data_IF_272117403160
#
_entry.id   IF_272117403160
#
_cell.length_a   1.000
_cell.length_b   1.000
_cell.length_c   1.000
_cell.angle_alpha   90.00
_cell.angle_beta   90.00
_cell.angle_gamma   90.00
#
_symmetry.space_group_name_H-M   'P 1'
#
loop_
_entity.id
_entity.type
_entity.pdbx_description
1 polymer ?
#
# COMPACT_ATOMS: atom_id res chain seq x y z
N UNK A 1 -22.38 -18.56 25.20
CA UNK A 1 -21.62 -19.49 24.31
C UNK A 1 -21.74 -18.51 22.66
N UNK A 2 -20.69 -17.71 22.73
CA UNK A 2 -20.45 -17.15 21.51
C UNK A 2 -19.30 -17.88 20.52
N UNK A 3 -19.71 -18.52 19.69
CA UNK A 3 -18.43 -18.76 18.71
C UNK A 3 -17.65 -17.63 18.14
N UNK A 4 -16.64 -18.12 18.47
CA UNK A 4 -15.78 -17.17 18.05
C UNK A 4 -15.06 -18.01 16.96
N UNK A 5 -15.69 -17.44 15.17
CA UNK A 5 -14.92 -17.73 14.02
C UNK A 5 -13.76 -16.98 14.13
N UNK A 6 -12.44 -17.92 14.13
CA UNK A 6 -10.83 -17.74 13.95
C UNK A 6 -11.17 -18.13 12.18
N UNK A 7 -11.48 -16.66 11.41
CA UNK A 7 -10.97 -16.51 10.17
C UNK A 7 -9.80 -16.12 10.33
N UNK A 8 -8.65 -17.48 10.29
CA UNK A 8 -7.19 -17.15 10.45
C UNK A 8 -6.94 -16.38 8.73
N UNK A 9 -6.28 -15.07 9.55
CA UNK A 9 -5.70 -14.28 7.93
C UNK A 9 -4.27 -15.12 7.36
N UNK A 10 -4.07 -16.35 7.96
CA UNK A 10 -3.47 -17.67 6.98
C UNK A 10 -3.63 -18.17 6.15
N UNK A 11 -5.03 -18.07 6.12
CA UNK A 11 -6.25 -18.92 4.94
C UNK A 11 -5.64 -18.62 3.31
N UNK A 12 -5.13 -17.30 3.13
CA UNK A 12 -5.15 -16.83 1.71
C UNK A 12 -4.17 -16.95 1.27
N UNK A 13 -3.15 -17.72 0.48
CA UNK A 13 -1.71 -17.43 -0.16
C UNK A 13 -1.67 -16.11 -0.80
N UNK A 14 -0.80 -15.28 -0.15
CA UNK A 14 0.17 -13.88 -1.20
C UNK A 14 -0.14 -13.86 -2.55
N UNK A 15 -0.91 -12.89 -3.01
CA UNK A 15 -0.61 -12.89 -4.56
C UNK A 15 -0.33 -11.70 -5.47
N UNK A 16 -0.17 -11.74 -6.15
CA UNK A 16 0.04 -10.18 -6.89
C UNK A 16 -1.08 -8.55 -6.62
N UNK A 17 -2.52 -9.13 -6.46
CA UNK A 17 -3.42 -8.16 -5.89
C UNK A 17 -2.99 -7.14 -4.68
N UNK A 18 -2.28 -8.31 -4.07
CA UNK A 18 -1.96 -7.43 -2.42
C UNK A 18 -1.07 -6.21 -2.68
N UNK A 19 -0.59 -6.12 -3.36
CA UNK A 19 0.74 -5.42 -3.91
C UNK A 19 -0.43 -3.70 -4.41
N UNK A 20 -1.47 -4.17 -4.71
CA UNK A 20 -2.38 -2.84 -5.00
C UNK A 20 -2.55 -1.63 -4.21
N UNK A 21 -1.81 -2.06 -2.41
CA UNK A 21 -1.78 -1.04 -1.32
C UNK A 21 -1.23 -0.26 -1.77
N UNK A 22 0.27 -0.41 -2.40
CA UNK A 22 1.41 0.53 -2.62
C UNK A 22 0.62 1.65 -4.04
N UNK A 23 -0.35 1.29 -4.81
CA UNK A 23 -0.70 2.02 -5.67
C UNK A 23 -1.64 3.22 -5.29
N UNK A 24 -2.17 2.78 -3.43
CA UNK A 24 -3.03 3.90 -2.81
C UNK A 24 -1.79 5.38 -2.31
N UNK A 25 -0.52 4.95 -2.53
CA UNK A 25 0.79 5.59 -2.28
C UNK A 25 1.41 6.19 -3.74
N UNK A 26 2.54 7.00 -3.17
CA UNK A 26 3.14 7.11 -4.52
C UNK A 26 3.25 6.32 -5.84
N UNK A 27 3.62 4.76 -5.22
CA UNK A 27 4.04 3.76 -6.32
C UNK A 27 2.83 4.11 -7.52
N UNK A 28 3.91 3.15 -8.75
CA UNK A 28 2.90 3.55 -9.82
C UNK A 28 3.07 2.25 -10.88
N UNK A 29 2.14 2.25 -11.47
CA UNK A 29 2.41 0.79 -12.30
C UNK A 29 2.10 1.23 -13.55
N UNK A 30 2.82 0.53 -14.64
CA UNK A 30 3.71 0.96 -16.09
C UNK A 30 3.03 -0.92 -17.03
N UNK A 31 2.32 -0.31 -18.20
CA UNK A 31 2.69 -1.71 -19.00
C UNK A 31 3.56 -1.39 -20.00
N UNK A 32 4.84 -2.15 -19.86
CA UNK A 32 5.68 -2.89 -21.05
C UNK A 32 5.40 -2.98 -22.08
N UNK A 33 5.95 -2.61 -23.34
CA UNK A 33 6.01 -3.11 -24.79
C UNK A 33 5.21 -2.16 -25.32
N UNK A 34 5.45 -2.15 -26.25
CA UNK A 34 4.16 -0.93 -27.22
C UNK A 34 4.76 -1.22 -28.56
N UNK A 35 4.17 -1.53 -29.68
CA UNK A 35 2.43 -1.90 -29.37
C UNK A 35 2.19 -3.33 -28.61
N UNK A 36 3.01 -4.25 -29.06
CA UNK A 36 2.34 -5.65 -28.00
C UNK A 36 3.20 -5.29 -26.71
N UNK A 37 2.11 -5.07 -25.86
CA UNK A 37 2.55 -5.59 -24.01
C UNK A 37 2.83 -6.44 -23.68
N UNK A 38 4.38 -7.03 -23.13
CA UNK A 38 4.79 -7.92 -22.53
C UNK A 38 4.92 -8.38 -20.85
N UNK A 39 4.52 -6.98 -20.55
CA UNK A 39 4.22 -7.09 -19.06
C UNK A 39 3.33 -5.85 -18.01
N UNK A 40 3.56 -5.81 -17.33
CA UNK A 40 3.61 -4.85 -16.79
C UNK A 40 4.72 -4.30 -15.33
N UNK A 41 4.70 -3.36 -14.91
CA UNK A 41 5.94 -2.88 -14.02
C UNK A 41 5.35 -2.24 -12.68
N UNK A 42 5.57 -2.92 -11.40
CA UNK A 42 4.78 -1.38 -10.69
C UNK A 42 5.47 -1.82 -9.35
N UNK A 43 6.25 0.06 -9.02
CA UNK A 43 7.59 0.39 -8.42
C UNK A 43 6.89 1.21 -7.65
N UNK A 44 7.30 1.77 -6.26
CA UNK A 44 7.25 3.00 -5.48
C UNK A 44 8.71 3.56 -5.07
N UNK A 45 8.21 4.25 -4.59
CA UNK A 45 9.81 5.77 -3.99
C UNK A 45 9.54 5.71 -2.51
N UNK A 46 10.53 5.45 -1.81
CA UNK A 46 9.72 5.19 -0.12
C UNK A 46 11.14 6.09 0.56
N UNK A 47 10.42 6.81 1.70
CA UNK A 47 12.02 7.47 2.80
C UNK A 47 12.64 7.21 3.15
N UNK A 48 12.89 5.56 3.46
CA UNK A 48 13.44 4.70 4.53
C UNK A 48 13.78 3.65 3.81
N UNK A 49 15.22 2.60 3.59
CA UNK A 49 15.96 1.75 3.08
C UNK A 49 15.13 0.26 3.46
N UNK A 50 14.53 0.54 4.71
CA UNK A 50 14.01 -0.71 5.87
C UNK A 50 12.63 -1.07 5.31
N UNK A 51 12.06 0.54 4.27
CA UNK A 51 10.24 0.03 3.61
C UNK A 51 10.60 -0.74 2.40
N UNK A 52 12.03 -0.49 1.69
CA UNK A 52 12.08 -1.13 0.22
C UNK A 52 12.46 -2.64 0.34
N UNK A 53 13.34 -2.83 1.87
CA UNK A 53 13.24 -4.25 2.14
C UNK A 53 12.14 -4.88 2.87
N UNK A 54 11.19 -4.17 3.31
CA UNK A 54 10.14 -5.27 3.72
C UNK A 54 9.35 -5.03 2.43
N UNK A 55 8.82 -4.01 1.41
CA UNK A 55 8.35 -4.59 0.49
C UNK A 55 8.48 -5.37 -0.45
N UNK A 56 10.05 -5.71 -0.74
CA UNK A 56 10.50 -6.73 -1.66
C UNK A 56 10.68 -8.31 -1.07
N UNK A 57 9.93 -8.39 0.02
CA UNK A 57 9.50 -9.56 0.85
C UNK A 57 8.43 -9.79 -0.05
N UNK A 58 7.76 -8.94 0.62
CA UNK A 58 6.36 -8.70 0.24
C UNK A 58 6.08 -9.28 -1.54
N UNK A 59 6.30 -8.30 -1.86
CA UNK A 59 6.70 -8.70 -3.56
C UNK A 59 7.22 -10.71 -4.08
N UNK A 60 8.12 -10.98 -3.44
CA UNK A 60 8.45 -12.20 -3.57
C UNK A 60 7.67 -13.58 -2.84
N UNK A 61 6.87 -13.24 -1.87
CA UNK A 61 5.78 -13.87 -0.94
C UNK A 61 4.80 -13.74 -2.63
N UNK A 62 4.16 -12.59 -3.29
CA UNK A 62 3.44 -12.63 -4.33
C UNK A 62 3.86 -13.18 -5.47
N UNK A 63 5.04 -13.54 -5.27
CA UNK A 63 5.68 -14.90 -6.72
C UNK A 63 6.04 -13.72 -7.32
N UNK A 64 6.64 -12.91 -7.28
CA UNK A 64 7.26 -11.96 -8.25
C UNK A 64 9.13 -11.99 -7.42
N UNK A 65 9.48 -11.29 -8.88
CA UNK A 65 11.17 -10.61 -8.52
C UNK A 65 11.15 -9.41 -8.03
N UNK A 66 11.32 -8.79 -7.03
CA UNK A 66 12.00 -7.64 -6.89
C UNK A 66 13.41 -7.36 -7.26
N UNK A 67 13.34 -5.80 -7.07
CA UNK A 67 14.24 -4.98 -7.49
C UNK A 67 14.57 -3.94 -6.30
N UNK A 68 15.45 -3.86 -5.35
CA UNK A 68 15.87 -2.82 -4.57
C UNK A 68 16.89 -2.19 -5.06
N UNK A 69 16.54 -0.69 -5.65
CA UNK A 69 17.16 0.10 -6.17
C UNK A 69 17.07 1.15 -5.66
N UNK A 70 17.81 2.36 -5.80
CA UNK A 70 18.18 4.09 -5.69
C UNK A 70 17.24 4.98 -6.51
N UNK A 71 16.58 6.13 -6.51
CA UNK A 71 16.68 6.67 -7.62
C UNK A 71 17.85 7.84 -7.82
N UNK A 72 17.69 8.52 -9.04
CA UNK A 72 18.99 9.27 -9.56
C UNK A 72 19.27 10.58 -8.05
N UNK A 73 18.20 10.52 -7.39
CA UNK A 73 18.32 11.85 -5.77
C UNK A 73 18.46 10.83 -4.93
N UNK A 74 19.39 9.79 -5.02
CA UNK A 74 19.33 8.65 -3.70
C UNK A 74 18.58 8.43 -3.22
N UNK A 75 18.03 8.43 -3.17
CA UNK A 75 16.26 8.02 -2.45
C UNK A 75 15.61 6.30 -2.53
N UNK A 76 15.22 5.90 -1.90
CA UNK A 76 15.05 4.31 -1.69
C UNK A 76 14.45 3.92 -2.72
N UNK A 77 13.96 3.02 -3.46
CA UNK A 77 12.73 2.80 -4.67
C UNK A 77 12.63 1.05 -4.67
N UNK A 78 11.77 0.81 -4.61
CA UNK A 78 11.44 -1.00 -4.56
C UNK A 78 10.57 -1.05 -6.21
N UNK A 79 10.73 -2.26 -6.84
CA UNK A 79 10.02 -2.04 -8.02
C UNK A 79 9.84 -4.03 -8.22
N UNK A 80 8.84 -4.33 -8.64
CA UNK A 80 9.28 -5.73 -9.61
C UNK A 80 10.15 -6.00 -10.93
N UNK A 81 10.15 -6.96 -11.23
CA UNK A 81 10.48 -7.55 -12.47
C UNK A 81 9.17 -6.89 -13.74
N UNK A 82 8.93 -6.89 -15.03
CA UNK A 82 8.26 -6.90 -15.64
C UNK A 82 7.57 -8.59 -15.82
N UNK A 83 6.53 -8.17 -15.78
CA UNK A 83 5.40 -9.85 -15.43
C UNK A 83 3.57 -9.26 -16.02
N UNK A 84 3.62 -10.54 -16.56
CA UNK A 84 2.12 -10.53 -17.34
C UNK A 84 0.54 -10.40 -16.38
N UNK A 85 1.22 -11.36 -15.06
CA UNK A 85 -0.06 -10.83 -14.07
C UNK A 85 -0.12 -9.73 -13.63
N UNK A 86 0.69 -8.91 -13.46
CA UNK A 86 0.56 -7.31 -13.45
C UNK A 86 0.10 -6.41 -14.12
N UNK A 87 -0.62 -6.90 -15.71
CA UNK A 87 -1.20 -6.18 -16.51
C UNK A 87 -2.38 -6.09 -16.02
N UNK A 88 -3.87 -6.86 -15.67
CA UNK A 88 -4.57 -6.59 -15.23
C UNK A 88 -5.16 -5.75 -14.31
N UNK A 89 -3.99 -5.52 -13.11
CA UNK A 89 -3.93 -4.23 -12.17
C UNK A 89 -3.69 -3.00 -12.98
N UNK A 90 -2.63 -3.07 -13.95
CA UNK A 90 -2.31 -2.00 -14.75
C UNK A 90 -3.28 -1.20 -15.48
N UNK A 91 -4.27 -2.01 -16.29
CA UNK A 91 -5.23 -1.65 -16.57
C UNK A 91 -6.16 -1.13 -15.80
N UNK A 92 -6.67 -1.69 -14.66
CA UNK A 92 -7.21 -1.42 -13.64
C UNK A 92 -7.13 0.17 -12.93
N UNK A 93 -5.85 0.42 -12.79
CA UNK A 93 -5.30 1.72 -11.90
C UNK A 93 -5.16 2.24 -12.36
N UNK A 94 -5.17 2.75 -14.09
CA UNK A 94 -4.69 3.76 -14.73
C UNK A 94 -6.03 4.15 -15.86
N UNK A 95 -6.17 5.28 -15.94
CA UNK A 95 -6.84 5.65 -17.17
C UNK A 95 -6.04 6.75 -18.13
N UNK A 96 -5.98 6.11 -19.42
CA UNK A 96 -4.73 6.66 -20.10
C UNK A 96 -3.37 6.72 -19.20
N UNK A 97 -2.70 8.03 -18.76
CA UNK A 97 -1.46 8.34 -18.79
C UNK A 97 -1.69 8.81 -16.51
N UNK A 98 -3.45 8.86 -16.45
CA UNK A 98 -3.52 8.83 -15.04
C UNK A 98 -3.56 7.88 -14.24
N UNK A 99 -3.65 7.89 -13.10
CA UNK A 99 -2.89 6.70 -11.62
C UNK A 99 -5.08 7.21 -11.20
N UNK A 100 -5.64 6.22 -11.23
CA UNK A 100 -7.42 5.87 -10.94
C UNK A 100 -7.66 4.84 -9.70
N UNK A 101 -8.30 5.13 -8.91
CA UNK A 101 -8.67 4.03 -7.78
C UNK A 101 -10.18 3.16 -8.50
N UNK A 102 -9.55 1.66 -8.90
CA UNK A 102 -11.10 1.00 -9.17
C UNK A 102 -12.08 1.13 -8.43
N UNK A 103 -13.62 1.27 -9.18
CA UNK A 103 -14.34 1.25 -7.89
C UNK A 103 -15.02 0.39 -6.89
N UNK A 104 -14.68 -0.80 -7.28
CA UNK A 104 -15.28 -1.58 -6.08
C UNK A 104 -13.66 -2.41 -5.23
N UNK A 105 -12.51 -1.27 -5.46
CA UNK A 105 -11.56 -1.78 -4.48
C UNK A 105 -11.72 -1.10 -3.27
N UNK A 106 -11.46 -2.54 -2.11
CA UNK A 106 -11.06 -2.34 -0.68
C UNK A 106 -10.05 -2.68 -0.32
N UNK A 107 -9.52 -2.61 0.50
CA UNK A 107 -8.08 -2.97 0.82
C UNK A 107 -8.20 -3.94 1.70
N UNK A 108 -7.24 -5.46 1.51
CA UNK A 108 -7.48 -6.17 2.18
C UNK A 108 -6.66 -6.54 3.51
N UNK A 109 -6.18 -6.98 4.29
CA UNK A 109 -4.88 -7.00 5.14
C UNK A 109 -3.66 -6.93 5.06
N UNK A 110 -3.19 -7.88 3.62
CA UNK A 110 -1.75 -7.44 2.47
C UNK A 110 -1.95 -6.19 2.03
N UNK A 111 -2.93 -5.78 1.20
CA UNK A 111 -2.74 -4.63 0.64
C UNK A 111 -2.91 -3.14 1.64
N UNK A 112 -3.27 -3.27 2.80
CA UNK A 112 -3.13 -2.01 3.91
C UNK A 112 -1.27 -2.61 4.73
N UNK A 113 -1.26 -3.61 4.71
CA UNK A 113 0.18 -3.64 5.01
C UNK A 113 1.29 -3.37 3.87
N UNK A 114 1.01 -3.44 2.96
CA UNK A 114 1.69 -2.92 1.81
C UNK A 114 1.29 -1.07 1.77
N UNK A 115 0.62 -0.37 1.78
CA UNK A 115 0.39 0.78 2.11
C UNK A 115 1.01 1.49 3.31
N UNK A 116 0.91 0.70 4.40
CA UNK A 116 1.21 1.35 5.37
C UNK A 116 2.93 0.64 5.96
N UNK A 117 3.74 -0.06 4.81
CA UNK A 117 5.22 -0.24 4.78
C UNK A 117 5.64 1.10 3.84
N UNK A 118 4.76 1.40 2.65
CA UNK A 118 5.39 2.22 1.73
C UNK A 118 5.05 4.04 2.22
N UNK A 119 4.04 4.08 3.19
CA UNK A 119 3.62 5.29 3.14
C UNK A 119 2.98 5.71 4.96
N UNK A 120 3.21 4.61 5.63
CA UNK A 120 2.57 4.88 7.13
C UNK A 120 3.58 5.38 8.23
N UNK A 121 2.91 6.08 9.21
CA UNK A 121 3.75 7.15 10.32
C UNK A 121 2.82 7.07 11.21
N UNK A 122 3.40 6.72 12.50
CA UNK A 122 3.06 7.20 13.84
C UNK A 122 3.05 8.53 14.02
N UNK A 123 1.82 9.04 14.42
CA UNK A 123 1.67 10.54 14.91
C UNK A 123 0.96 10.93 16.39
N UNK A 124 1.90 10.36 17.30
CA UNK A 124 1.39 10.34 18.66
C UNK A 124 0.70 9.32 19.01
N UNK A 125 -1.02 9.91 19.12
CA UNK A 125 -1.79 8.56 19.40
C UNK A 125 -2.62 8.29 18.27
N UNK A 126 -2.24 8.73 17.04
CA UNK A 126 -2.84 8.74 15.85
C UNK A 126 -1.77 7.61 14.80
N UNK A 127 -2.54 7.59 13.70
CA UNK A 127 -1.93 6.83 12.47
C UNK A 127 -2.11 7.66 10.86
N UNK A 128 -1.23 7.73 10.38
CA UNK A 128 -1.10 8.50 9.08
C UNK A 128 -1.15 7.47 7.74
N UNK A 129 -1.62 7.33 6.73
CA UNK A 129 -1.72 6.71 5.63
C UNK A 129 -1.91 7.57 4.63
N UNK A 130 -0.01 7.95 4.31
CA UNK A 130 0.19 8.32 3.01
C UNK A 130 -0.77 8.24 1.74
N UNK A 131 -0.50 9.56 0.55
CA UNK A 131 -1.31 9.28 -0.49
C UNK A 131 -0.41 9.87 -1.34
N UNK A 132 -1.04 9.69 -2.79
CA UNK A 132 0.06 9.65 -3.57
C UNK A 132 -0.34 11.61 -4.01
N UNK A 133 0.66 12.10 -3.54
CA UNK A 133 0.74 13.79 -3.89
C UNK A 133 0.25 14.17 -5.29
N UNK A 134 0.71 13.64 -6.51
CA UNK A 134 0.78 13.66 -7.45
C UNK A 134 -1.00 12.90 -8.65
N UNK A 135 -1.30 12.49 -7.62
CA UNK A 135 -2.78 12.26 -8.04
C UNK A 135 -4.10 12.50 -6.97
N UNK A 136 -4.19 13.66 -6.62
CA UNK A 136 -5.31 13.91 -5.57
C UNK A 136 -6.54 13.71 -6.27
N UNK A 137 -7.15 13.24 -7.16
CA UNK A 137 -8.62 12.16 -7.34
C UNK A 137 -8.32 11.44 -6.75
N UNK A 138 -7.39 10.53 -6.90
CA UNK A 138 -7.34 9.35 -5.92
C UNK A 138 -8.00 8.98 -4.80
N UNK A 139 -7.75 10.48 -3.29
CA UNK A 139 -7.79 10.76 -2.06
C UNK A 139 -9.39 10.26 -1.76
N UNK A 140 -10.34 11.00 -2.47
CA UNK A 140 -11.13 10.55 -1.59
C UNK A 140 -12.09 9.08 -1.99
N UNK A 141 -11.76 8.55 -2.89
CA UNK A 141 -11.99 7.26 -3.02
C UNK A 141 -11.27 6.49 -2.02
N UNK A 142 -10.00 6.26 -1.93
CA UNK A 142 -9.43 5.65 -1.13
C UNK A 142 -9.66 5.70 0.49
N UNK A 143 -9.72 7.18 0.48
CA UNK A 143 -10.74 7.28 2.06
C UNK A 143 -12.09 6.53 2.15
N UNK A 144 -13.00 6.50 1.09
CA UNK A 144 -14.22 5.63 1.21
C UNK A 144 -13.81 4.31 0.99
N UNK A 145 -12.60 3.82 0.65
CA UNK A 145 -12.35 1.94 0.70
C UNK A 145 -12.03 2.01 2.26
N UNK A 146 -11.18 2.64 2.87
CA UNK A 146 -11.25 2.16 3.92
C UNK A 146 -12.25 2.59 5.28
N UNK A 147 -13.12 3.37 4.87
CA UNK A 147 -14.62 3.14 5.46
C UNK A 147 -15.26 1.93 5.51
N UNK A 148 -15.27 1.51 4.08
CA UNK A 148 -16.11 0.51 3.55
C UNK A 148 -15.08 -0.67 4.45
N UNK A 149 -14.06 -0.81 5.04
CA UNK A 149 -13.77 -1.78 5.59
C UNK A 149 -13.54 -1.34 7.21
N UNK A 150 -14.60 -0.38 7.50
CA UNK A 150 -14.96 0.02 8.86
C UNK A 150 -13.43 0.78 9.71
N UNK A 151 -12.52 1.06 8.76
CA UNK A 151 -11.49 1.93 9.55
C UNK A 151 -12.10 3.49 8.93
N UNK A 152 -12.88 4.56 9.44
CA UNK A 152 -13.02 5.95 9.20
C UNK A 152 -12.41 6.55 8.98
N UNK A 153 -11.56 7.27 8.40
CA UNK A 153 -10.15 8.17 8.79
C UNK A 153 -10.78 9.21 8.65
N UNK A 154 -9.50 10.60 8.72
CA UNK A 154 -9.70 11.75 8.25
C UNK A 154 -8.79 12.19 7.43
N UNK A 155 -9.20 12.74 5.54
CA UNK A 155 -8.41 13.01 5.07
C UNK A 155 -7.55 14.85 5.34
N UNK A 156 -6.54 14.51 5.81
CA UNK A 156 -5.54 15.77 5.57
C UNK A 156 -4.28 16.13 4.43
N UNK A 157 -3.80 17.03 4.81
CA UNK A 157 -2.61 17.72 3.88
C UNK A 157 -2.99 18.08 2.64
N UNK A 158 -4.50 17.91 2.24
CA UNK A 158 -4.88 18.03 0.83
C UNK A 158 -3.96 19.33 -0.12
N UNK A 159 -4.01 20.25 0.88
CA UNK A 159 -3.04 21.89 0.02
C UNK A 159 -1.76 21.52 0.19
N UNK A 160 -1.39 20.76 0.88
CA UNK A 160 0.63 20.89 1.08
C UNK A 160 1.00 19.35 0.65
N UNK A 161 2.05 19.65 1.00
CA UNK A 161 3.25 18.40 -0.04
C UNK A 161 2.85 17.04 0.66
N UNK A 162 2.13 16.77 1.87
CA UNK A 162 1.93 15.66 2.58
C UNK A 162 0.50 15.04 2.94
N UNK A 163 -0.09 14.74 1.79
CA UNK A 163 -1.62 14.57 1.44
C UNK A 163 -1.46 13.26 2.28
N UNK A 164 -2.55 12.74 3.32
CA UNK A 164 -2.51 11.69 4.37
C UNK A 164 -4.04 11.52 5.25
N UNK A 165 -4.34 9.50 5.15
CA UNK A 165 -5.24 9.44 5.94
C UNK A 165 -5.24 9.12 7.32
N UNK A 166 -5.57 10.33 8.12
CA UNK A 166 -5.53 10.21 9.63
C UNK A 166 -6.44 9.52 10.00
N UNK A 167 -6.08 8.29 11.20
CA UNK A 167 -6.71 7.03 11.46
C UNK A 167 -6.73 7.64 13.14
N UNK A 168 -7.35 8.04 13.73
CA UNK A 168 -7.97 7.93 15.24
C UNK A 168 -8.89 7.22 16.00
N UNK A 169 -8.29 7.02 17.61
CA UNK A 169 -9.56 6.53 17.97
C UNK A 169 -8.96 4.87 18.10
N UNK A 170 -9.07 4.24 19.48
CA UNK A 170 -8.69 3.16 20.03
C UNK A 170 -9.09 1.76 18.80
N UNK A 171 -10.41 2.14 18.30
CA UNK A 171 -11.07 0.92 18.08
C UNK A 171 -10.85 0.89 16.08
N UNK A 172 -10.65 1.75 15.65
CA UNK A 172 -10.13 2.12 14.57
C UNK A 172 -8.49 1.71 14.39
N UNK A 173 -7.31 2.41 15.02
CA UNK A 173 -6.42 1.53 15.70
C UNK A 173 -5.89 0.04 15.76
N UNK A 174 -7.05 -0.39 15.99
CA UNK A 174 -6.91 -1.45 17.08
C UNK A 174 -7.26 -2.55 15.44
N UNK A 175 -8.08 -2.18 14.79
CA UNK A 175 -8.60 -2.51 13.15
C UNK A 175 -7.48 -2.60 12.62
N UNK A 176 -6.89 -1.59 12.81
CA UNK A 176 -5.75 -1.44 11.63
C UNK A 176 -4.69 -2.26 12.29
N UNK A 177 -4.20 -2.27 13.22
CA UNK A 177 -3.15 -3.22 14.22
C UNK A 177 -3.53 -5.00 13.53
N UNK A 178 -4.65 -5.36 13.67
CA UNK A 178 -5.12 -6.66 13.48
C UNK A 178 -5.00 -6.80 12.16
N UNK A 179 -4.89 -5.53 11.04
CA UNK A 179 -4.81 -6.33 9.47
C UNK A 179 -3.61 -6.25 9.05
N UNK A 180 -2.81 -5.62 9.59
CA UNK A 180 -1.49 -4.84 9.15
C UNK A 180 -0.64 -6.10 9.80
N UNK A 181 -0.84 -6.70 10.84
CA UNK A 181 -0.05 -7.91 11.44
C UNK A 181 0.90 -6.89 12.37
N UNK A 182 2.66 -7.96 12.90
CA UNK A 182 3.53 -7.37 13.29
C UNK A 182 4.14 -6.58 12.25
N UNK A 183 5.48 -5.76 12.63
CA UNK A 183 6.22 -4.86 12.59
C UNK A 183 7.50 -5.32 11.96
N UNK A 184 7.92 -5.44 10.76
CA UNK A 184 8.83 -5.74 10.01
C UNK A 184 9.96 -5.71 11.74
N UNK A 185 11.22 -6.41 11.19
CA UNK A 185 12.67 -6.83 12.39
C UNK A 185 13.04 -5.36 12.99
N UNK A 186 13.19 -4.69 11.93
CA UNK A 186 13.83 -3.09 11.83
C UNK A 186 13.08 -2.13 12.85
N UNK A 187 14.30 -1.53 13.95
CA UNK A 187 14.02 -0.87 14.75
C UNK A 187 13.11 0.21 14.44
N UNK A 188 13.32 1.21 13.53
CA UNK A 188 12.49 2.14 12.80
C UNK A 188 10.93 1.52 12.37
N UNK A 189 11.19 0.10 11.92
CA UNK A 189 9.71 0.24 11.58
C UNK A 189 9.02 -0.33 12.43
N UNK A 190 9.85 -0.67 13.79
CA UNK A 190 8.58 -0.76 14.81
C UNK A 190 8.25 0.51 15.40
N UNK A 191 9.39 1.57 15.34
CA UNK A 191 8.53 3.17 15.89
C UNK A 191 7.65 3.86 15.06
N UNK A 192 7.41 3.04 13.81
CA UNK A 192 6.92 3.93 12.77
C UNK A 192 5.36 2.82 12.74
N UNK A 193 5.41 2.07 12.93
CA UNK A 193 4.44 0.60 12.95
C UNK A 193 3.04 0.97 13.38
N UNK A 194 2.09 1.32 13.24
CA UNK A 194 0.81 1.39 14.11
C UNK A 194 0.38 0.77 15.24
N UNK A 195 -0.09 1.04 16.58
CA UNK A 195 -0.19 0.69 17.97
C UNK A 195 -1.54 1.22 18.52
N UNK A 196 -2.11 0.91 19.30
CA UNK A 196 -2.74 1.28 19.73
C UNK A 196 -2.67 1.70 21.58
#
# INVERSE_FOLDING_TARGET
MSQLSFFSAESVPPAVSDLTGLLATAGQIVLVGSPDVVGARLSVVVDRPWRATALAEMIVEAGLEPEVARTDEDTPLVRTAVDLRLVPLARAWTRGAVKTVPAQWVPGPRELRAWTLAAGYADGDRYLLGLDLHAPDTHSPLASALMRIGIAPTLIGTRGSHPALRINGRRRLSRLVENVGEPPEDPEAQAQWPRV
#
